data_IF_572372362616
#
_entry.id   IF_572372362616
#
_cell.length_a   1.000
_cell.length_b   1.000
_cell.length_c   1.000
_cell.angle_alpha   90.00
_cell.angle_beta   90.00
_cell.angle_gamma   90.00
#
_symmetry.space_group_name_H-M   'P 1'
#
loop_
_entity.id
_entity.type
_entity.pdbx_description
1 polymer ?
#
# COMPACT_ATOMS: atom_id res chain seq x y z
N UNK A 1 31.84 37.94 -0.71
CA UNK A 1 31.22 36.81 -0.71
C UNK A 1 33.15 36.01 -0.74
N UNK A 2 33.87 36.69 -1.31
CA UNK A 2 35.41 35.71 -1.25
C UNK A 2 35.71 35.21 -0.14
N UNK A 3 35.58 35.87 1.22
CA UNK A 3 36.12 35.57 2.42
C UNK A 3 35.57 34.21 3.22
N UNK A 4 34.26 33.49 2.80
CA UNK A 4 33.78 32.28 3.43
C UNK A 4 34.12 31.22 2.96
N UNK A 5 34.65 31.12 1.37
CA UNK A 5 35.32 30.24 1.01
C UNK A 5 36.30 30.04 1.32
N UNK A 6 37.40 30.34 1.58
CA UNK A 6 38.89 30.40 1.98
C UNK A 6 38.98 29.42 3.63
N UNK A 7 38.24 29.81 4.34
CA UNK A 7 37.66 29.33 5.92
C UNK A 7 37.62 27.74 5.80
N UNK A 8 37.27 27.42 5.00
CA UNK A 8 36.50 26.42 4.80
C UNK A 8 37.27 24.70 4.37
N UNK A 9 38.21 25.45 3.31
CA UNK A 9 39.28 24.80 2.37
C UNK A 9 40.58 24.75 3.62
N UNK A 10 40.51 25.45 4.48
CA UNK A 10 41.66 25.35 5.33
C UNK A 10 41.21 24.30 6.46
N UNK A 11 39.79 24.20 6.90
CA UNK A 11 39.26 22.91 7.85
C UNK A 11 39.70 21.72 7.49
N UNK A 12 39.63 21.53 5.87
CA UNK A 12 39.17 20.14 5.43
C UNK A 12 40.79 19.76 4.50
N UNK A 13 41.71 20.49 4.51
CA UNK A 13 42.97 20.23 4.52
C UNK A 13 43.66 19.61 5.72
N UNK A 14 43.21 19.82 7.08
CA UNK A 14 44.16 20.02 8.21
C UNK A 14 43.63 18.47 9.28
N UNK A 15 42.48 18.09 8.49
CA UNK A 15 42.27 16.33 8.91
C UNK A 15 42.16 15.23 8.26
N UNK A 16 42.52 15.18 6.97
CA UNK A 16 42.89 14.28 5.54
C UNK A 16 43.83 14.54 5.17
N UNK A 17 45.16 13.52 4.86
CA UNK A 17 45.83 13.86 3.72
C UNK A 17 45.65 13.67 2.24
N UNK A 18 44.79 14.61 1.93
CA UNK A 18 44.19 14.92 0.73
C UNK A 18 44.90 16.58 0.20
N UNK A 19 45.90 15.72 -1.27
CA UNK A 19 46.09 17.00 -2.10
C UNK A 19 44.73 17.65 -2.88
N UNK A 20 44.81 19.02 -2.71
CA UNK A 20 43.45 19.51 -3.30
C UNK A 20 43.64 19.21 -5.04
N UNK A 21 42.82 18.77 -4.99
CA UNK A 21 42.71 18.58 -7.05
C UNK A 21 42.75 20.08 -7.89
N UNK A 22 43.38 19.51 -8.69
CA UNK A 22 44.18 20.39 -9.81
C UNK A 22 42.91 20.55 -10.52
N UNK A 23 42.69 22.27 -11.19
CA UNK A 23 41.61 22.57 -11.91
C UNK A 23 41.64 22.96 -12.95
N UNK A 24 40.91 22.85 -14.17
CA UNK A 24 40.83 22.59 -15.80
C UNK A 24 40.84 24.75 -16.05
N UNK A 25 41.42 24.91 -17.47
CA UNK A 25 40.70 26.39 -17.23
C UNK A 25 39.54 26.65 -17.96
N UNK A 26 38.91 25.24 -18.63
CA UNK A 26 37.62 24.87 -19.54
C UNK A 26 36.25 24.83 -18.26
N UNK A 27 35.13 25.30 -18.76
CA UNK A 27 34.24 25.19 -17.72
C UNK A 27 33.18 23.75 -18.23
N UNK A 28 32.16 23.05 -17.71
CA UNK A 28 31.59 22.49 -17.77
C UNK A 28 30.68 22.79 -18.99
N UNK A 29 29.87 22.03 -20.28
CA UNK A 29 29.22 22.78 -21.13
C UNK A 29 27.59 22.62 -20.73
N UNK A 30 27.41 21.31 -19.75
CA UNK A 30 25.77 21.57 -19.13
C UNK A 30 25.69 22.29 -18.12
N UNK A 31 26.66 22.41 -16.80
CA UNK A 31 26.50 23.09 -15.61
C UNK A 31 27.12 24.44 -15.39
N UNK A 32 28.01 24.27 -16.39
CA UNK A 32 29.12 25.87 -16.79
C UNK A 32 29.99 25.86 -15.39
N UNK A 33 30.27 24.85 -14.23
CA UNK A 33 31.21 25.06 -13.60
C UNK A 33 32.71 24.75 -13.73
N UNK A 34 33.26 24.81 -13.16
CA UNK A 34 35.04 24.63 -13.39
C UNK A 34 34.59 23.12 -13.59
N UNK A 35 36.13 22.52 -14.68
CA UNK A 35 36.03 21.20 -14.84
C UNK A 35 37.40 21.16 -14.03
N UNK A 36 38.16 19.48 -13.23
CA UNK A 36 39.01 19.30 -12.88
C UNK A 36 40.00 18.36 -13.82
N UNK A 37 40.93 18.42 -13.05
CA UNK A 37 42.10 17.70 -13.98
C UNK A 37 41.63 15.78 -12.97
N UNK A 38 41.97 14.63 -13.61
CA UNK A 38 42.10 13.45 -13.18
C UNK A 38 43.45 13.20 -13.08
N UNK A 39 44.04 11.89 -12.85
CA UNK A 39 45.78 11.64 -12.23
C UNK A 39 46.44 11.51 -13.91
N UNK A 40 45.39 11.36 -15.26
CA UNK A 40 45.72 11.59 -16.06
C UNK A 40 45.70 12.96 -17.64
N UNK A 41 45.59 14.22 -16.35
CA UNK A 41 45.49 15.23 -16.85
C UNK A 41 44.40 15.62 -17.40
N UNK A 42 43.32 14.50 -17.68
CA UNK A 42 42.03 14.98 -18.49
C UNK A 42 40.79 15.95 -18.05
N UNK A 43 40.81 16.68 -18.43
CA UNK A 43 39.37 17.31 -17.88
C UNK A 43 37.70 17.04 -17.40
N UNK A 44 37.42 17.13 -16.44
CA UNK A 44 36.22 16.28 -16.08
C UNK A 44 35.51 17.44 -15.32
N UNK A 45 33.73 17.33 -15.10
CA UNK A 45 33.67 17.86 -14.33
C UNK A 45 32.89 16.82 -13.47
N UNK A 46 33.59 17.58 -11.96
CA UNK A 46 33.30 16.53 -10.98
C UNK A 46 31.87 16.72 -10.37
N UNK A 47 31.38 17.90 -10.30
CA UNK A 47 29.50 17.74 -10.07
C UNK A 47 29.06 16.97 -11.31
N UNK A 48 28.54 17.77 -12.46
CA UNK A 48 28.02 16.29 -13.63
C UNK A 48 28.23 15.10 -13.18
N UNK A 49 29.55 14.46 -12.89
CA UNK A 49 30.34 13.21 -12.62
C UNK A 49 29.46 12.39 -11.27
N UNK A 50 29.62 12.97 -10.71
CA UNK A 50 29.72 12.16 -8.99
C UNK A 50 28.31 12.72 -8.31
N UNK A 51 28.31 14.05 -8.40
CA UNK A 51 26.77 15.18 -7.40
C UNK A 51 25.59 14.84 -8.41
N UNK A 52 25.50 15.34 -9.18
CA UNK A 52 24.41 15.48 -10.07
C UNK A 52 23.50 14.21 -9.93
N UNK A 53 24.40 13.35 -10.08
CA UNK A 53 24.11 11.45 -10.45
C UNK A 53 23.01 11.52 -8.88
N UNK A 54 24.11 11.81 -7.91
CA UNK A 54 23.64 11.51 -5.87
C UNK A 54 22.65 12.32 -5.80
N UNK A 55 22.30 13.31 -6.48
CA UNK A 55 21.35 14.49 -6.08
C UNK A 55 19.69 13.63 -6.68
N UNK A 56 20.17 13.04 -8.13
CA UNK A 56 18.96 12.83 -8.87
C UNK A 56 18.52 11.08 -7.67
N UNK A 57 19.37 10.47 -7.37
CA UNK A 57 19.38 9.04 -6.87
C UNK A 57 18.77 9.58 -5.45
N UNK A 58 18.89 10.43 -4.70
CA UNK A 58 18.47 11.37 -3.37
C UNK A 58 16.90 11.96 -3.53
N UNK A 59 16.84 12.42 -4.91
CA UNK A 59 15.16 12.85 -5.09
C UNK A 59 14.36 11.59 -5.20
N UNK A 60 15.24 10.99 -6.25
CA UNK A 60 14.17 9.27 -6.22
C UNK A 60 13.77 9.09 -5.04
N UNK A 61 14.64 8.71 -4.33
CA UNK A 61 14.56 7.61 -2.92
C UNK A 61 13.19 9.27 -1.86
N UNK A 62 13.45 10.10 -2.23
CA UNK A 62 12.71 11.35 -1.32
C UNK A 62 11.15 11.31 -1.85
N UNK A 63 11.09 10.32 -2.87
CA UNK A 63 9.96 10.86 -3.66
C UNK A 63 8.95 9.31 -3.32
N UNK A 64 10.38 8.33 -2.78
CA UNK A 64 9.80 7.42 -2.55
C UNK A 64 9.01 7.40 -0.96
N UNK A 65 9.98 8.10 -0.22
CA UNK A 65 9.59 7.96 1.26
C UNK A 65 8.48 9.24 1.11
N UNK A 66 7.97 10.22 0.58
CA UNK A 66 6.88 10.82 0.72
C UNK A 66 6.04 10.35 0.01
N UNK A 67 5.83 9.52 -0.68
CA UNK A 67 4.79 8.80 -1.31
C UNK A 67 4.37 7.52 -0.53
N UNK A 68 5.80 6.83 0.58
CA UNK A 68 5.00 5.91 1.49
C UNK A 68 4.80 7.26 2.59
N UNK A 69 4.91 7.71 3.27
CA UNK A 69 4.34 8.70 4.21
C UNK A 69 3.09 8.84 4.09
N UNK A 70 2.89 9.27 2.66
CA UNK A 70 1.33 10.01 2.27
C UNK A 70 0.24 8.85 2.87
N UNK A 71 0.79 7.54 1.86
CA UNK A 71 0.13 6.62 2.56
C UNK A 71 -0.19 6.00 4.09
N UNK A 72 1.30 6.05 4.67
CA UNK A 72 0.84 6.21 6.33
C UNK A 72 0.00 7.26 7.01
N UNK A 73 0.15 8.24 6.69
CA UNK A 73 -0.69 9.86 6.86
C UNK A 73 -2.35 9.58 6.83
N UNK A 74 -1.89 8.78 5.58
CA UNK A 74 -3.71 8.40 5.33
C UNK A 74 -4.03 7.30 5.76
N UNK A 75 -3.53 6.13 6.04
CA UNK A 75 -3.92 4.83 6.69
C UNK A 75 -3.91 5.37 8.41
N UNK A 76 -3.20 6.68 8.44
CA UNK A 76 -3.57 7.04 9.83
C UNK A 76 -4.66 8.08 10.31
N UNK A 77 -4.61 8.45 9.16
CA UNK A 77 -6.21 9.43 9.49
C UNK A 77 -7.94 8.81 9.15
N UNK A 78 -7.18 7.39 8.75
CA UNK A 78 -8.67 5.99 8.36
C UNK A 78 -8.45 5.07 9.50
N UNK A 79 -6.95 4.78 10.48
CA UNK A 79 -7.09 4.24 11.37
C UNK A 79 -7.14 5.17 12.79
N UNK A 80 -7.64 6.50 12.62
CA UNK A 80 -7.68 7.29 13.65
C UNK A 80 -9.66 7.99 13.60
N UNK A 81 -10.05 7.68 12.26
CA UNK A 81 -11.33 7.41 11.48
C UNK A 81 -11.94 5.86 11.75
N UNK A 82 -12.19 5.10 12.60
CA UNK A 82 -12.94 4.64 13.11
C UNK A 82 -13.54 3.28 11.67
N UNK A 83 -12.39 2.95 11.15
CA UNK A 83 -12.14 1.74 10.05
C UNK A 83 -12.31 0.86 10.52
N UNK A 84 -11.32 0.53 11.65
CA UNK A 84 -10.75 -0.83 11.88
C UNK A 84 -11.28 -0.68 13.42
N UNK A 85 -11.58 -1.60 14.08
CA UNK A 85 -12.24 -2.29 15.12
C UNK A 85 -10.98 -2.27 16.25
N UNK A 86 -11.14 -1.64 17.60
CA UNK A 86 -9.73 -1.74 18.22
C UNK A 86 -8.97 -3.16 18.87
N UNK A 87 -9.90 -3.89 18.69
CA UNK A 87 -9.61 -5.77 18.52
C UNK A 87 -8.59 -5.90 17.14
N UNK A 88 -9.18 -5.29 16.10
CA UNK A 88 -8.26 -5.71 14.98
C UNK A 88 -7.24 -4.71 14.85
N UNK A 89 -6.88 -3.63 15.43
CA UNK A 89 -5.98 -3.29 15.55
C UNK A 89 -4.76 -3.47 16.25
N UNK A 90 -4.89 -4.65 17.20
CA UNK A 90 -3.91 -5.39 17.53
C UNK A 90 -3.98 -6.76 17.03
N UNK A 91 -4.36 -7.33 15.74
CA UNK A 91 -4.25 -8.36 14.80
C UNK A 91 -2.97 -8.54 14.28
N UNK A 92 -1.90 -8.92 14.93
CA UNK A 92 -0.95 -10.13 13.78
C UNK A 92 -1.31 -11.51 13.54
N UNK A 93 -0.30 -12.21 12.98
CA UNK A 93 -0.39 -13.35 12.72
C UNK A 93 0.01 -14.40 13.72
N UNK A 94 0.75 -14.11 14.93
CA UNK A 94 1.03 -14.85 16.14
C UNK A 94 0.15 -14.59 17.47
N UNK A 95 -0.68 -13.55 17.48
CA UNK A 95 -2.03 -13.76 17.86
C UNK A 95 -3.28 -14.48 17.15
N UNK A 96 -3.03 -14.76 16.07
CA UNK A 96 -4.18 -15.58 15.38
C UNK A 96 -4.31 -17.16 15.86
N UNK A 97 -4.87 -17.65 16.76
CA UNK A 97 -4.61 -19.10 16.94
C UNK A 97 -5.94 -20.11 16.38
N UNK A 98 -5.42 -20.76 14.98
CA UNK A 98 -6.42 -21.22 14.30
C UNK A 98 -6.73 -22.83 15.37
N UNK A 99 -8.20 -22.78 14.86
CA UNK A 99 -8.72 -23.94 16.13
C UNK A 99 -8.78 -25.21 14.95
N UNK A 100 -8.54 -25.35 14.11
CA UNK A 100 -8.61 -26.55 12.84
C UNK A 100 -7.47 -26.17 12.04
N UNK A 101 -6.96 -27.37 11.26
CA UNK A 101 -6.01 -27.58 10.58
C UNK A 101 -6.19 -26.70 9.09
N UNK A 102 -6.98 -26.88 8.63
CA UNK A 102 -7.61 -26.06 7.48
C UNK A 102 -7.68 -24.52 7.77
N UNK A 103 -7.79 -23.83 8.98
CA UNK A 103 -8.15 -22.49 9.02
C UNK A 103 -5.77 -22.20 9.65
N UNK A 104 -5.76 -23.27 9.65
CA UNK A 104 -3.82 -23.00 10.08
C UNK A 104 -3.24 -23.15 8.52
N UNK A 105 -3.56 -23.82 7.72
CA UNK A 105 -3.24 -23.55 6.06
C UNK A 105 -3.63 -22.75 5.74
N UNK A 106 -4.96 -22.17 5.79
CA UNK A 106 -5.45 -20.68 5.21
C UNK A 106 -4.43 -19.40 5.60
N UNK A 107 -3.78 -19.89 7.30
CA UNK A 107 -3.07 -18.89 7.92
C UNK A 107 -1.74 -18.73 6.69
N UNK A 108 -1.16 -20.09 6.32
CA UNK A 108 0.48 -20.12 6.37
C UNK A 108 -0.07 -19.83 4.84
N UNK A 109 -1.22 -20.00 4.29
CA UNK A 109 -1.53 -19.57 2.94
C UNK A 109 -1.55 -18.13 2.43
N UNK A 110 -1.74 -17.29 3.20
CA UNK A 110 -1.99 -15.87 3.58
C UNK A 110 -0.67 -15.09 3.93
N UNK A 111 0.30 -16.05 5.02
CA UNK A 111 1.79 -15.90 4.86
C UNK A 111 2.54 -16.15 4.05
N UNK A 112 2.19 -17.09 3.34
CA UNK A 112 3.25 -17.59 1.74
C UNK A 112 2.94 -16.26 1.13
N UNK A 113 1.57 -15.83 0.85
CA UNK A 113 1.08 -14.29 -0.05
C UNK A 113 2.30 -13.31 0.31
N UNK A 114 2.05 -13.25 1.60
CA UNK A 114 2.93 -11.76 2.16
C UNK A 114 4.11 -12.22 2.17
N UNK A 115 4.68 -13.20 2.08
CA UNK A 115 6.41 -13.62 1.97
C UNK A 115 6.78 -13.48 0.66
N UNK A 116 5.93 -13.86 -0.49
CA UNK A 116 6.41 -13.67 -1.76
C UNK A 116 6.22 -12.85 -2.35
N UNK A 117 4.74 -11.79 -2.12
CA UNK A 117 4.89 -10.55 -2.97
C UNK A 117 5.78 -9.75 -3.76
N UNK A 118 5.55 -9.38 -4.95
CA UNK A 118 6.40 -8.13 -5.55
C UNK A 118 5.53 -8.04 -6.37
N UNK A 119 5.90 -6.49 -6.66
CA UNK A 119 5.22 -5.53 -7.75
C UNK A 119 5.09 -6.39 -8.67
N UNK A 120 6.17 -6.65 -9.37
CA UNK A 120 6.75 -7.46 -10.87
C UNK A 120 5.45 -8.01 -11.08
N UNK A 121 5.04 -8.96 -10.36
CA UNK A 121 3.87 -10.61 -10.03
C UNK A 121 2.73 -10.17 -9.45
N UNK A 122 1.70 -9.78 -9.59
CA UNK A 122 1.08 -8.73 -8.93
C UNK A 122 0.09 -10.24 -8.78
N UNK A 123 -0.13 -10.45 -7.54
CA UNK A 123 -1.51 -11.77 -7.20
C UNK A 123 -2.26 -11.24 -6.16
N UNK A 124 -3.55 -11.26 -6.64
CA UNK A 124 -5.22 -11.14 -6.03
C UNK A 124 -5.84 -12.28 -5.02
N UNK A 125 -6.25 -12.12 -4.30
CA UNK A 125 -6.86 -13.30 -3.19
C UNK A 125 -8.35 -12.95 -2.99
N UNK A 126 -9.18 -14.10 -2.73
CA UNK A 126 -10.51 -13.96 -2.22
C UNK A 126 -10.51 -14.62 -1.15
N UNK A 127 -10.92 -14.18 -0.32
CA UNK A 127 -10.52 -14.98 1.44
C UNK A 127 -12.89 -15.23 1.51
N UNK A 128 -12.74 -16.30 1.46
CA UNK A 128 -14.47 -16.30 1.83
C UNK A 128 -14.44 -17.59 2.58
N UNK A 129 -16.03 -17.54 3.42
CA UNK A 129 -16.36 -18.68 4.80
C UNK A 129 -16.92 -18.23 5.68
N UNK A 130 -17.15 -18.85 6.57
CA UNK A 130 -17.74 -18.53 7.59
C UNK A 130 -17.59 -17.13 8.63
N UNK A 131 -19.02 -16.59 9.25
CA UNK A 131 -18.55 -15.25 10.24
C UNK A 131 -17.10 -15.47 10.98
N UNK A 132 -16.60 -14.96 11.55
CA UNK A 132 -15.65 -14.80 12.75
C UNK A 132 -14.95 -15.96 12.98
N UNK A 133 -14.13 -16.27 12.31
CA UNK A 133 -13.30 -17.70 11.63
C UNK A 133 -12.03 -16.61 11.54
N UNK A 134 -12.09 -15.47 11.44
CA UNK A 134 -10.93 -14.70 11.34
C UNK A 134 -9.99 -14.09 9.77
N UNK A 135 -10.82 -14.07 9.28
CA UNK A 135 -10.74 -13.34 7.71
C UNK A 135 -10.00 -12.01 7.70
N UNK A 136 -10.91 -10.90 8.21
CA UNK A 136 -9.75 -10.07 8.84
C UNK A 136 -9.28 -9.50 9.42
N UNK A 137 -9.01 -10.50 10.39
CA UNK A 137 -7.80 -10.53 11.39
C UNK A 137 -6.40 -10.70 10.50
N UNK A 138 -6.88 -11.89 9.83
CA UNK A 138 -5.39 -12.35 8.75
C UNK A 138 -4.90 -11.34 8.16
N UNK A 139 -6.12 -10.46 7.39
CA UNK A 139 -6.04 -9.33 6.38
C UNK A 139 -5.50 -8.57 7.44
N UNK A 140 -5.68 -7.68 8.27
CA UNK A 140 -5.07 -7.05 9.23
C UNK A 140 -3.78 -7.32 9.53
N UNK A 141 -3.34 -8.11 9.49
CA UNK A 141 -2.06 -8.50 10.00
C UNK A 141 -1.47 -8.80 9.00
N UNK A 142 -1.42 -9.08 7.51
CA UNK A 142 -0.99 -8.76 6.19
C UNK A 142 -0.56 -7.82 6.03
N UNK A 143 -1.65 -7.30 6.23
CA UNK A 143 -1.06 -5.39 5.86
C UNK A 143 -0.10 -4.89 6.54
N UNK A 144 0.07 -4.93 8.03
CA UNK A 144 0.74 -4.46 8.70
C UNK A 144 2.20 -5.30 8.30
N UNK A 145 2.32 -6.63 7.95
CA UNK A 145 3.69 -7.04 7.46
C UNK A 145 4.18 -6.72 6.05
N UNK A 146 2.88 -6.04 5.19
CA UNK A 146 3.52 -5.88 3.33
C UNK A 146 3.73 -4.20 4.13
N UNK A 147 3.04 -3.45 5.11
CA UNK A 147 4.01 -2.24 5.44
C UNK A 147 5.27 -2.13 5.98
N UNK A 148 5.44 -3.32 7.13
CA UNK A 148 7.03 -3.27 7.39
C UNK A 148 8.14 -3.87 6.42
N UNK A 149 7.74 -4.70 5.78
CA UNK A 149 8.93 -4.88 3.92
C UNK A 149 8.78 -3.48 3.15
N UNK A 150 8.30 -2.37 3.18
CA UNK A 150 8.09 -1.36 2.52
C UNK A 150 7.33 -1.36 1.61
N UNK A 151 6.08 -1.84 1.58
CA UNK A 151 5.27 -2.12 0.76
C UNK A 151 4.09 -0.90 1.07
N UNK A 152 3.44 -0.04 0.40
CA UNK A 152 2.25 0.30 0.40
C UNK A 152 1.06 -0.53 0.26
N UNK A 153 0.30 -0.49 1.62
CA UNK A 153 -0.71 -1.82 1.85
C UNK A 153 -2.17 -0.63 2.54
N UNK A 154 -3.07 -1.08 2.35
CA UNK A 154 -4.26 -0.01 2.96
C UNK A 154 -5.59 -1.38 2.95
N UNK A 155 -5.87 -1.29 4.57
CA UNK A 155 -6.92 -2.37 4.82
C UNK A 155 -8.43 -1.20 4.61
N UNK A 156 -9.30 -1.45 4.37
CA UNK A 156 -10.44 -0.52 4.33
C UNK A 156 -11.95 -1.68 4.44
N UNK A 157 -12.70 -1.51 5.09
CA UNK A 157 -13.93 -2.09 4.71
C UNK A 157 -14.94 -1.51 4.16
N UNK A 158 -15.64 -2.25 3.52
CA UNK A 158 -16.47 -2.03 2.36
C UNK A 158 -17.64 -0.86 2.59
N UNK A 159 -18.03 -1.07 3.55
CA UNK A 159 -19.19 -0.42 3.81
C UNK A 159 -18.83 1.37 4.48
N UNK A 160 -17.76 1.26 5.38
CA UNK A 160 -17.07 2.33 5.56
C UNK A 160 -16.44 3.15 4.07
N UNK A 161 -15.32 2.69 3.39
CA UNK A 161 -15.63 3.03 2.24
C UNK A 161 -16.14 3.88 1.48
N UNK A 162 -17.69 3.43 1.43
CA UNK A 162 -18.73 3.80 0.92
C UNK A 162 -19.14 4.83 1.44
N UNK A 163 -19.29 4.67 2.95
CA UNK A 163 -19.54 5.96 3.52
C UNK A 163 -18.58 7.24 3.58
N UNK A 164 -17.18 6.90 3.75
CA UNK A 164 -16.71 7.58 3.43
C UNK A 164 -16.41 8.57 1.82
N UNK A 165 -16.32 7.93 0.83
CA UNK A 165 -16.75 8.52 -0.58
C UNK A 165 -18.29 9.17 -0.54
N UNK A 166 -19.26 9.26 0.55
CA UNK A 166 -20.19 9.99 0.31
C UNK A 166 -19.94 11.25 1.13
N UNK A 167 -19.24 11.19 2.33
CA UNK A 167 -18.72 12.32 3.18
C UNK A 167 -17.81 13.58 2.47
N UNK A 168 -17.25 12.80 1.25
CA UNK A 168 -16.84 13.61 0.20
C UNK A 168 -17.44 14.29 -0.54
N UNK A 169 -18.86 14.28 -0.75
CA UNK A 169 -19.50 15.61 -1.10
C UNK A 169 -20.10 16.73 -0.65
N UNK A 170 -19.55 16.64 0.59
CA UNK A 170 -19.89 17.82 1.22
C UNK A 170 -18.65 18.65 1.05
N UNK A 171 -19.98 19.97 0.43
CA UNK A 171 -18.44 20.94 0.32
C UNK A 171 -17.58 21.81 1.10
N UNK A 172 -17.52 20.82 2.53
CA UNK A 172 -16.55 21.44 3.49
C UNK A 172 -15.48 20.17 3.80
N UNK A 173 -15.68 19.51 3.01
CA UNK A 173 -14.71 17.81 2.86
C UNK A 173 -13.36 18.50 2.74
N UNK A 174 -12.12 18.05 3.67
CA UNK A 174 -11.35 18.13 3.47
C UNK A 174 -10.13 17.12 2.53
N UNK A 175 -11.05 16.28 2.55
CA UNK A 175 -10.92 15.09 1.35
C UNK A 175 -11.74 14.99 0.26
N UNK A 176 -11.18 15.20 -1.10
CA UNK A 176 -11.99 14.94 -2.40
C UNK A 176 -12.54 13.21 -2.57
N UNK A 177 -13.21 12.66 -3.62
CA UNK A 177 -13.24 11.79 -4.11
C UNK A 177 -12.02 11.37 -4.40
N UNK A 178 -12.06 12.04 -5.54
CA UNK A 178 -10.84 11.82 -6.54
C UNK A 178 -9.46 11.76 -5.94
N UNK A 179 -9.42 12.41 -5.04
CA UNK A 179 -7.97 11.76 -4.01
C UNK A 179 -8.51 11.04 -3.28
N UNK A 180 -9.29 10.34 -2.82
CA UNK A 180 -9.67 8.63 -2.59
C UNK A 180 -9.22 8.07 -3.24
N UNK A 181 -9.63 8.61 -4.33
CA UNK A 181 -9.59 6.88 -5.49
C UNK A 181 -8.73 7.06 -6.03
N UNK A 182 -7.85 7.79 -6.22
CA UNK A 182 -6.49 7.99 -6.90
C UNK A 182 -5.14 7.56 -6.00
N UNK A 183 -5.93 7.29 -4.24
CA UNK A 183 -4.95 6.59 -3.23
C UNK A 183 -5.51 5.25 -3.42
N UNK A 184 -6.24 4.71 -3.22
CA UNK A 184 -6.95 3.23 -3.27
C UNK A 184 -6.29 2.43 -5.07
N UNK A 185 -6.05 3.65 -5.84
CA UNK A 185 -5.55 3.25 -7.17
C UNK A 185 -3.87 2.94 -7.11
N UNK A 186 -3.85 4.09 -5.94
CA UNK A 186 -1.82 3.86 -6.08
C UNK A 186 -1.55 3.00 -5.03
N UNK A 187 -1.69 2.61 -4.50
CA UNK A 187 -1.27 1.74 -3.34
C UNK A 187 -0.56 0.22 -3.87
N UNK A 188 -0.05 -0.58 -3.15
CA UNK A 188 0.52 -1.63 -3.77
C UNK A 188 -0.13 -3.06 -3.51
N UNK A 189 -0.87 -2.88 -2.29
CA UNK A 189 -2.16 -3.88 -2.15
C UNK A 189 -3.01 -3.33 -1.55
N UNK A 190 -4.22 -3.38 -2.19
CA UNK A 190 -5.30 -3.19 -1.37
C UNK A 190 -6.36 -4.28 -1.11
N UNK A 191 -6.30 -4.21 0.62
CA UNK A 191 -7.37 -5.07 1.32
C UNK A 191 -8.67 -5.11 1.68
N UNK A 192 -9.77 -5.04 1.07
CA UNK A 192 -11.57 -5.05 0.84
C UNK A 192 -11.77 -5.65 2.06
N UNK A 193 -12.41 -5.21 3.11
CA UNK A 193 -12.92 -6.26 4.06
C UNK A 193 -14.60 -6.45 3.47
N UNK A 194 -15.12 -7.45 3.81
CA UNK A 194 -16.53 -7.59 4.30
C UNK A 194 -17.49 -7.25 2.87
N UNK A 195 -16.58 -7.95 1.17
CA UNK A 195 -16.76 -7.19 0.06
C UNK A 195 -18.34 -7.92 0.16
N UNK A 196 -19.70 -7.32 -0.49
CA UNK A 196 -20.74 -7.65 -0.88
C UNK A 196 -21.81 -7.40 0.04
N UNK A 197 -21.06 -7.22 1.46
CA UNK A 197 -22.03 -6.77 2.43
C UNK A 197 -22.90 -5.19 2.79
N UNK A 198 -22.04 -4.93 1.74
CA UNK A 198 -22.96 -3.43 1.20
C UNK A 198 -24.24 -3.35 0.82
N UNK A 199 -24.76 -4.41 -0.37
CA UNK A 199 -25.79 -4.87 -0.55
C UNK A 199 -26.79 -4.64 0.16
N UNK A 200 -28.48 -4.95 -0.01
CA UNK A 200 -29.29 -4.49 0.86
C UNK A 200 -30.23 -4.81 0.00
N UNK A 201 -31.65 -5.70 0.36
CA UNK A 201 -32.31 -5.92 -0.77
C UNK A 201 -32.37 -5.07 -1.68
N UNK A 202 -32.79 -3.85 -1.32
CA UNK A 202 -33.18 -2.94 -1.82
C UNK A 202 -32.12 -2.07 -3.38
N UNK A 203 -31.32 -3.00 -3.41
CA UNK A 203 -30.33 -2.87 -4.22
C UNK A 203 -29.88 -3.78 -5.20
N UNK A 204 -31.04 -4.75 -5.31
CA UNK A 204 -30.67 -5.57 -5.79
C UNK A 204 -31.41 -4.97 -7.65
N UNK A 205 -32.60 -4.03 -7.53
CA UNK A 205 -33.00 -3.17 -8.53
C UNK A 205 -32.29 -2.41 -9.13
N UNK A 206 -31.13 -3.00 -10.43
CA UNK A 206 -30.35 -2.22 -11.86
C UNK A 206 -29.21 -1.92 -11.04
N UNK A 207 -28.47 -0.81 -11.98
CA UNK A 207 -26.84 -0.63 -11.42
C UNK A 207 -27.11 0.47 -10.14
N UNK A 208 -26.71 0.08 -9.48
CA UNK A 208 -26.12 0.79 -8.33
C UNK A 208 -24.93 1.34 -8.04
N UNK A 209 -24.62 2.81 -7.50
CA UNK A 209 -23.63 4.16 -7.43
C UNK A 209 -22.61 3.05 -6.42
N UNK A 210 -23.08 2.19 -5.89
CA UNK A 210 -21.97 1.38 -4.78
C UNK A 210 -21.03 0.50 -6.11
N UNK A 211 -22.10 -0.32 -6.60
CA UNK A 211 -21.57 -1.36 -8.29
C UNK A 211 -20.55 -0.24 -8.89
N UNK A 212 -21.12 0.43 -9.12
CA UNK A 212 -20.12 1.73 -10.27
C UNK A 212 -19.14 2.17 -9.76
N UNK A 213 -18.76 2.50 -8.35
CA UNK A 213 -17.78 2.97 -7.48
C UNK A 213 -16.81 1.51 -7.33
N UNK A 214 -17.28 -0.06 -7.22
CA UNK A 214 -16.23 -0.82 -6.87
C UNK A 214 -15.97 -1.32 -8.43
N UNK A 215 -16.65 -1.13 -9.20
CA UNK A 215 -16.25 -1.52 -10.89
C UNK A 215 -14.43 -0.21 -10.99
N UNK A 216 -14.84 1.09 -10.48
CA UNK A 216 -13.83 1.62 -10.45
C UNK A 216 -12.73 1.60 -10.24
N UNK A 217 -13.18 1.30 -8.45
CA UNK A 217 -11.72 1.04 -7.84
C UNK A 217 -11.28 -0.53 -8.36
N UNK A 218 -11.85 -1.41 -9.17
CA UNK A 218 -10.84 -2.51 -9.13
C UNK A 218 -10.67 -2.55 -10.69
N UNK A 219 -11.31 -1.36 -11.75
CA UNK A 219 -10.49 -1.43 -12.85
C UNK A 219 -9.29 -0.83 -12.65
N UNK A 220 -9.33 0.43 -11.55
CA UNK A 220 -7.96 0.96 -11.52
C UNK A 220 -6.89 0.55 -11.08
N UNK A 221 -7.56 -0.90 -10.63
CA UNK A 221 -5.73 -1.92 -10.30
C UNK A 221 -6.05 -2.83 -11.02
N UNK A 222 -6.16 -3.05 -11.74
CA UNK A 222 -5.76 -4.17 -13.13
C UNK A 222 -4.58 -4.24 -12.95
N UNK A 223 -3.78 -4.89 -12.71
CA UNK A 223 -1.94 -5.42 -12.46
C UNK A 223 -1.36 -4.94 -11.09
N UNK A 224 -2.51 -4.93 -9.94
CA UNK A 224 -1.98 -4.95 -8.65
C UNK A 224 -2.93 -5.86 -8.09
N UNK A 225 -2.26 -6.15 -7.04
CA UNK A 225 -2.57 -7.21 -5.80
C UNK A 225 -3.66 -6.64 -5.14
N UNK A 226 -5.26 -6.82 -5.28
CA UNK A 226 -6.40 -6.74 -4.41
C UNK A 226 -6.63 -8.31 -3.42
N UNK A 227 -6.55 -7.86 -2.33
CA UNK A 227 -7.09 -8.76 -1.49
C UNK A 227 -8.80 -8.80 -0.94
N UNK A 228 -9.80 -9.62 -1.01
CA UNK A 228 -10.80 -9.70 -0.54
C UNK A 228 -11.38 -10.42 -0.04
N UNK A 229 -12.31 -9.87 1.66
CA UNK A 229 -13.06 -10.95 2.34
C UNK A 229 -14.05 -10.89 2.09
N UNK A 230 -14.79 -12.13 2.51
CA UNK A 230 -16.06 -12.21 1.94
C UNK A 230 -17.35 -13.13 2.59
N UNK A 231 -18.02 -13.10 3.09
CA UNK A 231 -19.02 -14.15 3.42
C UNK A 231 -20.11 -14.56 2.41
N UNK A 232 -20.16 -14.17 1.50
CA UNK A 232 -20.83 -14.48 0.16
C UNK A 232 -20.26 -15.29 -0.57
N UNK A 233 -20.61 -16.48 -1.51
CA UNK A 233 -20.33 -17.55 -2.59
C UNK A 233 -20.06 -17.09 -3.52
N UNK A 234 -19.23 -17.22 -4.54
CA UNK A 234 -19.32 -16.97 -5.69
C UNK A 234 -20.22 -16.33 -6.60
N UNK A 235 -20.80 -17.66 -6.72
CA UNK A 235 -22.41 -17.24 -6.92
C UNK A 235 -23.17 -16.04 -6.95
N UNK A 236 -23.36 -16.12 -5.24
CA UNK A 236 -23.76 -14.63 -4.58
C UNK A 236 -23.28 -13.65 -5.15
N UNK A 237 -21.72 -13.49 -5.45
CA UNK A 237 -21.01 -12.27 -5.67
C UNK A 237 -21.33 -12.21 -7.19
N UNK A 238 -21.13 -13.08 -7.88
CA UNK A 238 -21.38 -13.17 -9.51
C UNK A 238 -23.14 -12.30 -9.50
N UNK A 239 -23.76 -12.96 -9.05
CA UNK A 239 -25.42 -12.18 -9.03
C UNK A 239 -25.11 -10.77 -8.63
N UNK A 240 -24.36 -10.37 -7.82
CA UNK A 240 -24.78 -8.96 -6.91
C UNK A 240 -23.85 -8.60 -7.84
N UNK A 241 -22.48 -8.39 -8.55
CA UNK A 241 -21.92 -7.35 -9.12
C UNK A 241 -22.24 -7.92 -10.90
N UNK A 242 -22.60 -8.67 -11.31
CA UNK A 242 -23.07 -9.03 -12.81
C UNK A 242 -21.64 -10.02 -13.32
N UNK A 243 -21.85 -10.70 -13.73
CA UNK A 243 -20.86 -12.02 -14.46
C UNK A 243 -19.99 -11.51 -14.33
N UNK A 244 -19.94 -10.16 -15.81
CA UNK A 244 -19.09 -9.77 -16.06
C UNK A 244 -18.07 -9.14 -15.82
N UNK A 245 -18.63 -8.21 -14.96
CA UNK A 245 -17.76 -7.08 -13.63
C UNK A 245 -16.51 -8.29 -12.41
N UNK A 246 -17.79 -9.26 -12.14
CA UNK A 246 -17.11 -9.97 -11.23
C UNK A 246 -15.62 -10.70 -11.98
N UNK A 247 -15.93 -11.50 -13.19
CA UNK A 247 -14.72 -12.26 -13.72
C UNK A 247 -13.54 -11.50 -14.02
N UNK A 248 -14.13 -10.00 -14.18
CA UNK A 248 -12.47 -8.90 -14.03
C UNK A 248 -12.11 -8.99 -13.07
N UNK A 249 -12.64 -8.61 -11.72
CA UNK A 249 -12.29 -8.77 -9.94
C UNK A 249 -11.69 -10.12 -9.68
N UNK A 250 -11.96 -11.23 -10.47
CA UNK A 250 -11.55 -12.49 -10.15
C UNK A 250 -10.06 -13.07 -11.42
N UNK A 251 -9.82 -12.08 -12.25
CA UNK A 251 -8.79 -12.09 -13.36
C UNK A 251 -7.51 -12.27 -12.42
N UNK A 252 -6.73 -13.03 -12.43
CA UNK A 252 -5.41 -13.48 -11.29
C UNK A 252 -5.57 -13.58 -9.88
N UNK A 253 -6.79 -13.53 -9.40
CA UNK A 253 -7.39 -14.48 -7.65
C UNK A 253 -7.47 -15.26 -7.56
N UNK A 254 -6.44 -15.62 -6.19
CA UNK A 254 -7.02 -16.75 -5.31
C UNK A 254 -7.54 -17.28 -4.91
N UNK A 255 -8.28 -18.17 -4.84
CA UNK A 255 -9.75 -18.41 -3.71
C UNK A 255 -8.79 -19.16 -2.67
N UNK A 256 -9.75 -18.55 -1.60
CA UNK A 256 -9.14 -19.00 0.14
C UNK A 256 -10.30 -19.23 0.94
N UNK A 257 -11.03 -21.00 0.82
CA UNK A 257 -11.69 -21.02 1.83
C UNK A 257 -11.16 -20.76 3.27
N UNK A 258 -12.24 -20.48 4.23
CA UNK A 258 -11.90 -20.40 5.65
C UNK A 258 -13.34 -21.08 6.47
N UNK A 259 -13.81 -21.84 7.03
CA UNK A 259 -14.69 -22.09 7.06
C UNK A 259 -14.43 -22.96 8.73
N UNK A 260 -15.58 -23.04 10.09
CA UNK A 260 -15.01 -22.99 11.14
C UNK A 260 -16.06 -22.57 11.74
N UNK A 261 -15.95 -22.89 13.50
CA UNK A 261 -16.49 -22.11 14.70
C UNK A 261 -16.23 -20.48 14.53
N UNK A 262 -17.43 -19.70 14.73
CA UNK A 262 -16.92 -18.76 15.09
C UNK A 262 -16.56 -18.12 16.37
N UNK A 263 -15.83 -17.62 16.15
CA UNK A 263 -15.29 -17.58 17.58
C UNK A 263 -15.47 -16.67 18.35
N UNK A 264 -16.58 -15.36 17.79
CA UNK A 264 -17.15 -14.29 18.31
C UNK A 264 -18.03 -14.72 19.23
N UNK A 265 -18.79 -16.01 19.10
CA UNK A 265 -19.65 -16.37 20.25
C UNK A 265 -19.20 -17.62 20.82
N UNK A 266 -17.59 -17.39 21.07
CA UNK A 266 -17.46 -18.68 22.19
C UNK A 266 -17.22 -17.91 23.74
N UNK A 267 -17.66 -16.71 23.69
CA UNK A 267 -17.65 -16.46 24.93
C UNK A 267 -18.95 -16.44 25.51
N UNK A 268 -20.25 -16.60 24.45
CA UNK A 268 -21.63 -16.24 24.83
C UNK A 268 -21.81 -17.88 25.34
N UNK A 269 -21.54 -18.37 24.21
CA UNK A 269 -21.60 -20.06 24.76
C UNK A 269 -21.05 -20.73 26.40
N UNK A 270 -20.47 -19.64 26.97
CA UNK A 270 -19.95 -20.81 28.24
C UNK A 270 -20.83 -19.68 29.55
N UNK A 271 -21.42 -19.06 29.26
CA UNK A 271 -22.88 -18.59 30.42
C UNK A 271 -24.01 -19.46 30.38
N UNK A 272 -24.24 -20.82 29.80
CA UNK A 272 -25.23 -21.19 30.29
C UNK A 272 -24.47 -22.58 31.11
#
# INVERSE_FOLDING_TARGET
MQAAAVSMAKIIASSTNMTLPKVANERCDLCRRKKFLDENNKAYCWHCKEIAPQDVQLAQDTLVIQKRNQVISLYDSFADNSLINDKLKKATFDNYVPPTKDLSDAKETIMNFVSTYSKEDPMSMIITGDYGVGKSHLCVAATKELMKRGYSAMFIQMNKLFTKIKSTWNKNSELTEDKLMSLLAKVDVLIIDDFGAEFTEKDKEGVTWKQTKTNEIVDSRIGKSTLFTTNFSVDQLAEMYGERDFSRMMENAEMLEMFGDNYRLRNFKKGE
#
